data_IF_550246644493
#
_entry.id   IF_550246644493
#
_cell.length_a   1.000
_cell.length_b   1.000
_cell.length_c   1.000
_cell.angle_alpha   90.00
_cell.angle_beta   90.00
_cell.angle_gamma   90.00
#
_symmetry.space_group_name_H-M   'P 1'
#
loop_
_entity.id
_entity.type
_entity.pdbx_description
1 polymer ?
#
# COMPACT_ATOMS: atom_id res chain seq x y z
N UNK A 1 -2.76 25.13 -24.40
CA UNK A 1 -2.12 26.36 -23.07
C UNK A 1 -2.81 26.78 -22.49
N UNK A 2 -4.19 26.67 -22.33
CA UNK A 2 -5.01 26.69 -21.16
C UNK A 2 -5.13 25.66 -20.65
N UNK A 3 -4.76 24.48 -20.71
CA UNK A 3 -5.32 23.17 -19.69
C UNK A 3 -3.88 22.80 -19.01
N UNK A 4 -2.89 23.44 -19.76
CA UNK A 4 -1.40 23.51 -18.50
C UNK A 4 -1.40 23.94 -17.38
N UNK A 5 -2.40 25.72 -17.85
CA UNK A 5 -2.01 26.53 -16.57
C UNK A 5 -3.32 26.35 -16.10
N UNK A 6 -4.23 25.56 -16.14
CA UNK A 6 -5.65 25.36 -15.03
C UNK A 6 -5.08 24.00 -14.04
N UNK A 7 -4.42 22.93 -14.70
CA UNK A 7 -3.55 22.20 -14.19
C UNK A 7 -2.65 22.48 -13.21
N UNK A 8 -1.37 23.58 -13.43
CA UNK A 8 -0.45 24.12 -12.41
C UNK A 8 -1.30 24.93 -11.16
N UNK A 9 -2.43 25.75 -11.72
CA UNK A 9 -3.05 26.38 -10.42
C UNK A 9 -3.46 25.53 -9.78
N UNK A 10 -4.61 24.26 -9.79
CA UNK A 10 -5.26 23.54 -9.80
C UNK A 10 -4.18 22.20 -8.58
N UNK A 11 -3.49 21.98 -9.26
CA UNK A 11 -2.57 21.33 -8.39
C UNK A 11 -1.63 22.27 -7.26
N UNK A 12 -1.12 23.39 -7.43
CA UNK A 12 -0.69 24.28 -6.75
C UNK A 12 -1.44 25.17 -5.61
N UNK A 13 -2.92 24.97 -6.20
CA UNK A 13 -4.05 25.38 -5.19
C UNK A 13 -4.24 24.22 -4.06
N UNK A 14 -4.21 22.89 -4.56
CA UNK A 14 -4.22 21.04 -3.52
C UNK A 14 -3.23 21.81 -3.11
N UNK A 15 -2.14 21.35 -3.26
CA UNK A 15 -0.91 21.01 -2.30
C UNK A 15 -0.52 21.82 -1.74
N UNK A 16 -0.67 23.88 -1.82
CA UNK A 16 -1.08 24.78 -0.57
C UNK A 16 -2.40 24.47 0.16
N UNK A 17 -3.17 23.76 -0.54
CA UNK A 17 -4.94 23.55 0.95
C UNK A 17 -4.08 23.02 1.96
N UNK A 18 -3.67 21.43 1.05
CA UNK A 18 -4.24 20.09 2.41
C UNK A 18 -2.60 20.65 2.79
N UNK A 19 -1.39 21.25 2.72
CA UNK A 19 -0.57 21.76 3.33
C UNK A 19 -0.87 22.99 4.79
N UNK A 20 -1.93 23.84 4.85
CA UNK A 20 -2.46 24.70 5.01
C UNK A 20 -3.41 23.94 6.15
N UNK A 21 -4.58 23.01 5.76
CA UNK A 21 -4.91 22.03 6.55
C UNK A 21 -4.04 21.04 6.95
N UNK A 22 -3.17 20.60 6.82
CA UNK A 22 -2.10 19.47 7.75
C UNK A 22 -1.66 20.63 8.80
N UNK A 23 -1.25 21.66 8.62
CA UNK A 23 -0.68 22.48 9.47
C UNK A 23 -2.01 22.90 10.74
N UNK A 24 -3.09 22.90 10.44
CA UNK A 24 -4.44 22.89 11.10
C UNK A 24 -4.29 22.02 11.68
N UNK A 25 -4.75 20.83 11.39
CA UNK A 25 -4.79 19.23 11.79
C UNK A 25 -3.91 18.83 12.54
N UNK A 26 -2.18 19.77 12.51
CA UNK A 26 -1.62 19.17 13.50
C UNK A 26 -1.38 20.05 15.13
N UNK A 27 -1.63 21.09 14.77
CA UNK A 27 -2.45 22.29 15.81
C UNK A 27 -3.40 21.91 16.42
N UNK A 28 -4.26 20.75 16.27
CA UNK A 28 -5.25 20.56 17.22
C UNK A 28 -4.81 18.72 17.40
N UNK A 29 -3.83 18.43 17.09
CA UNK A 29 -3.34 16.91 17.44
C UNK A 29 -4.00 15.97 17.04
N UNK A 30 -4.59 16.13 15.59
CA UNK A 30 -5.36 15.11 14.99
C UNK A 30 -4.69 15.03 13.85
N UNK A 31 -4.44 13.65 13.01
CA UNK A 31 -3.89 13.26 11.69
C UNK A 31 -4.49 14.15 10.41
N UNK A 32 -3.85 14.46 9.30
CA UNK A 32 -4.49 15.53 8.30
C UNK A 32 -5.29 14.23 7.79
N UNK A 33 -5.47 13.03 7.60
CA UNK A 33 -5.98 12.27 6.52
C UNK A 33 -6.97 12.21 6.44
N UNK A 34 -8.11 12.56 7.83
CA UNK A 34 -9.42 12.63 7.30
C UNK A 34 -10.17 13.77 6.58
N UNK A 35 -8.92 15.33 6.74
CA UNK A 35 -9.15 16.22 6.39
C UNK A 35 -8.97 16.34 5.10
N UNK A 36 -8.22 15.71 4.52
CA UNK A 36 -7.82 15.20 3.40
C UNK A 36 -8.67 14.41 2.17
N UNK A 37 -9.39 13.43 2.82
CA UNK A 37 -10.61 12.86 2.33
C UNK A 37 -11.61 13.44 1.91
N UNK A 38 -12.08 14.14 3.27
CA UNK A 38 -13.16 15.48 3.14
C UNK A 38 -13.01 16.33 2.43
N UNK A 39 -11.37 16.75 1.92
CA UNK A 39 -10.95 17.63 0.49
C UNK A 39 -11.03 17.22 -0.18
N UNK A 40 -10.49 15.48 -1.09
CA UNK A 40 -11.20 14.79 -1.95
C UNK A 40 -12.62 14.62 -2.18
N UNK A 41 -13.42 14.72 -1.28
CA UNK A 41 -14.77 14.13 -1.62
C UNK A 41 -15.58 15.88 -1.77
N UNK A 42 -14.83 16.81 -1.06
CA UNK A 42 -15.54 18.53 -2.03
C UNK A 42 -14.83 18.63 -3.35
N UNK A 43 -13.12 18.46 -3.44
CA UNK A 43 -12.89 18.47 -5.01
C UNK A 43 -13.11 17.71 -5.98
N UNK A 44 -13.04 16.04 -5.66
CA UNK A 44 -13.49 15.76 -6.65
C UNK A 44 -14.22 15.57 -7.80
N UNK A 45 -14.85 14.49 -8.60
CA UNK A 45 -15.44 14.26 -9.15
C UNK A 45 -17.41 14.14 -8.73
N UNK A 46 -17.95 14.72 -9.03
CA UNK A 46 -19.21 15.15 -8.38
C UNK A 46 -19.13 16.19 -7.14
N UNK A 47 -18.09 16.29 -6.73
CA UNK A 47 -17.92 17.41 -5.28
C UNK A 47 -18.71 18.69 -5.56
N UNK A 48 -17.98 19.80 -4.76
CA UNK A 48 -18.48 21.12 -4.63
C UNK A 48 -18.29 22.03 -5.83
N UNK A 49 -16.68 21.94 -5.84
CA UNK A 49 -16.07 22.21 -6.82
C UNK A 49 -14.70 21.79 -7.75
N UNK A 50 -15.30 20.48 -8.27
CA UNK A 50 -14.51 19.29 -9.27
C UNK A 50 -13.64 20.14 -10.08
N UNK A 51 -12.22 19.38 -9.68
CA UNK A 51 -10.95 20.08 -10.01
C UNK A 51 -10.29 18.70 -11.30
N UNK A 52 -11.08 19.03 -12.36
CA UNK A 52 -10.84 17.66 -13.49
C UNK A 52 -9.44 18.11 -14.36
N UNK A 53 -8.82 19.18 -14.15
CA UNK A 53 -7.38 19.44 -14.83
C UNK A 53 -6.83 18.74 -14.11
N UNK A 54 -6.80 18.73 -12.65
CA UNK A 54 -5.42 17.75 -11.98
C UNK A 54 -5.86 16.40 -11.97
N UNK A 55 -6.85 15.81 -12.10
CA UNK A 55 -7.09 14.58 -11.80
C UNK A 55 -6.22 13.55 -12.04
N UNK A 56 -6.12 12.91 -13.66
CA UNK A 56 -5.23 12.44 -14.22
C UNK A 56 -3.89 12.63 -13.12
N UNK A 57 -3.39 13.57 -13.13
CA UNK A 57 -1.76 13.86 -12.62
C UNK A 57 -1.94 13.01 -11.06
N UNK A 58 -2.94 13.57 -10.22
CA UNK A 58 -3.71 13.51 -8.96
C UNK A 58 -3.66 11.85 -8.92
N UNK A 59 -4.06 10.96 -9.48
CA UNK A 59 -4.36 9.66 -9.79
C UNK A 59 -3.09 8.86 -9.91
N UNK A 60 -2.39 9.36 -10.33
CA UNK A 60 -1.08 8.87 -10.67
C UNK A 60 -0.38 9.18 -9.86
N UNK A 61 -0.17 10.34 -9.41
CA UNK A 61 0.57 10.52 -8.00
C UNK A 61 0.46 9.81 -6.59
N UNK A 62 -1.07 9.60 -6.67
CA UNK A 62 -1.29 9.13 -5.50
C UNK A 62 -1.03 7.30 -5.07
N UNK A 63 -1.02 6.87 -6.73
CA UNK A 63 -0.38 5.30 -6.41
C UNK A 63 0.98 4.85 -6.44
N UNK A 64 2.13 6.12 -6.67
CA UNK A 64 3.29 6.89 -6.61
C UNK A 64 3.13 6.77 -5.21
N UNK A 65 2.37 7.64 -4.70
CA UNK A 65 2.84 8.27 -3.09
C UNK A 65 2.41 6.74 -2.18
N UNK A 66 1.94 5.81 -2.57
CA UNK A 66 1.52 4.26 -1.93
C UNK A 66 2.62 3.71 -2.39
N UNK A 67 3.25 3.54 -3.16
CA UNK A 67 4.57 2.54 -3.96
C UNK A 67 5.84 2.94 -2.76
N UNK A 68 5.73 4.55 -2.61
CA UNK A 68 6.88 4.75 -2.07
C UNK A 68 6.76 4.44 -0.81
N UNK A 69 5.06 5.01 -0.09
CA UNK A 69 5.04 4.54 1.75
C UNK A 69 5.50 2.91 2.12
N UNK A 70 5.07 2.17 1.29
CA UNK A 70 5.23 0.83 1.22
C UNK A 70 6.83 0.15 0.62
N UNK A 71 7.30 1.07 0.00
CA UNK A 71 8.97 0.61 -0.28
C UNK A 71 9.30 0.75 1.01
N UNK A 72 9.35 3.13 1.69
CA UNK A 72 10.27 2.84 2.88
C UNK A 72 9.46 2.10 3.97
N UNK A 73 8.55 1.43 4.38
CA UNK A 73 8.34 0.90 4.88
C UNK A 73 8.88 -0.84 4.97
N UNK A 74 8.82 -1.17 4.20
CA UNK A 74 9.63 -2.32 3.26
C UNK A 74 11.64 -2.13 3.90
N UNK A 75 12.23 -1.03 3.35
CA UNK A 75 13.53 -0.76 3.79
C UNK A 75 13.95 -0.81 5.17
N UNK A 76 12.56 -1.07 6.60
CA UNK A 76 12.95 -0.55 7.64
C UNK A 76 12.92 -1.98 8.50
N UNK A 77 12.43 -2.92 7.08
CA UNK A 77 12.57 -4.20 8.10
C UNK A 77 13.63 -5.24 7.25
N UNK A 78 14.55 -6.07 7.69
CA UNK A 78 15.02 -7.04 7.30
C UNK A 78 13.65 -8.30 6.93
N UNK A 79 14.42 -9.13 6.13
CA UNK A 79 13.15 -10.36 5.50
C UNK A 79 13.39 -11.37 6.53
N UNK A 80 14.42 -11.28 7.06
CA UNK A 80 14.70 -12.41 8.82
C UNK A 80 13.42 -11.89 9.18
N UNK A 81 13.18 -10.60 10.01
CA UNK A 81 12.29 -10.06 11.06
C UNK A 81 11.09 -9.68 10.14
N UNK A 82 10.93 -9.64 9.25
CA UNK A 82 9.59 -9.87 8.75
C UNK A 82 9.09 -11.52 8.61
N UNK A 83 9.85 -12.76 8.66
CA UNK A 83 9.28 -13.63 8.84
C UNK A 83 8.98 -14.30 10.47
N UNK A 84 10.16 -13.91 11.03
CA UNK A 84 9.65 -13.41 12.48
C UNK A 84 8.54 -13.20 12.72
N UNK A 85 8.32 -11.64 12.55
CA UNK A 85 7.46 -11.06 12.85
C UNK A 85 6.03 -11.35 12.30
N UNK A 86 5.89 -11.76 10.91
CA UNK A 86 4.66 -13.10 10.79
C UNK A 86 4.40 -14.04 11.50
N UNK A 87 5.25 -15.02 11.94
CA UNK A 87 5.04 -16.02 12.66
C UNK A 87 4.15 -15.52 13.98
N UNK A 88 4.73 -14.33 14.60
CA UNK A 88 4.96 -13.94 15.71
C UNK A 88 3.80 -13.46 15.86
N UNK A 89 3.17 -12.94 15.07
CA UNK A 89 2.06 -12.09 14.97
C UNK A 89 0.64 -13.22 14.44
N UNK A 90 0.73 -14.38 13.40
CA UNK A 90 -0.06 -15.00 13.26
C UNK A 90 -1.36 -15.19 14.70
N UNK A 91 -1.54 -15.65 15.69
CA UNK A 91 -2.57 -15.11 16.16
C UNK A 91 -3.26 -14.11 16.13
N UNK A 92 -2.11 -12.99 16.00
CA UNK A 92 -3.19 -11.41 16.34
C UNK A 92 -3.93 -11.24 15.00
N UNK A 93 -3.32 -12.08 14.10
CA UNK A 93 -4.05 -11.74 12.45
C UNK A 93 -5.42 -12.67 12.27
N UNK A 94 -5.09 -13.57 12.81
CA UNK A 94 -6.35 -14.81 12.98
C UNK A 94 -7.62 -13.72 13.84
N UNK A 95 -7.19 -13.23 14.56
CA UNK A 95 -8.32 -12.85 15.76
C UNK A 95 -8.68 -11.20 15.09
N UNK A 96 -7.57 -10.82 14.43
CA UNK A 96 -8.14 -10.11 13.40
C UNK A 96 -9.26 -10.47 11.96
N UNK A 97 -8.58 -11.11 11.41
CA UNK A 97 -9.62 -11.95 10.25
C UNK A 97 -10.60 -12.50 10.90
N UNK A 98 -11.40 -12.81 11.98
CA UNK A 98 -12.50 -13.64 11.94
C UNK A 98 -13.12 -12.21 13.15
N UNK A 99 -12.79 -11.48 13.64
CA UNK A 99 -13.63 -10.31 14.17
C UNK A 99 -14.20 -9.55 13.20
N UNK A 100 -13.33 -9.05 12.05
CA UNK A 100 -13.25 -7.96 11.35
C UNK A 100 -14.15 -8.14 9.84
N UNK A 101 -14.28 -9.82 9.52
CA UNK A 101 -14.43 -10.63 8.57
C UNK A 101 -15.65 -11.41 9.25
N UNK A 102 -16.13 -11.66 9.90
CA UNK A 102 -17.48 -12.03 10.27
C UNK A 102 -18.65 -11.37 10.04
N UNK A 103 -18.77 -9.99 10.71
CA UNK A 103 -19.46 -9.23 11.15
C UNK A 103 -20.19 -8.84 9.66
N UNK A 104 -19.16 -8.92 8.56
CA UNK A 104 -19.56 -8.30 6.66
C UNK A 104 -20.17 -9.59 6.44
N UNK A 105 -19.55 -11.20 6.22
CA UNK A 105 -20.09 -11.82 5.78
C UNK A 105 -21.63 -12.35 6.56
N UNK A 106 -21.61 -11.86 8.05
CA UNK A 106 -23.20 -12.10 8.22
C UNK A 106 -24.05 -10.90 7.41
N UNK A 107 -24.10 -9.49 7.49
CA UNK A 107 -24.55 -8.73 6.98
C UNK A 107 -24.73 -8.98 5.45
N UNK A 108 -23.96 -9.54 4.69
CA UNK A 108 -24.52 -9.71 3.21
C UNK A 108 -25.34 -10.55 3.23
N UNK A 109 -25.28 -12.10 4.35
CA UNK A 109 -26.35 -13.02 4.37
C UNK A 109 -27.88 -12.70 4.73
N UNK A 110 -27.83 -11.66 5.65
CA UNK A 110 -28.98 -11.07 5.98
C UNK A 110 -29.69 -10.49 4.64
N UNK A 111 -28.75 -9.84 4.00
CA UNK A 111 -29.37 -8.58 2.97
C UNK A 111 -29.14 -9.75 1.59
N UNK A 112 -29.50 -11.03 2.11
CA UNK A 112 -29.40 -12.01 0.91
C UNK A 112 -29.05 -11.76 -0.17
N UNK A 113 -27.33 -11.10 -0.50
CA UNK A 113 -26.32 -11.06 -1.13
C UNK A 113 -26.17 -12.17 -1.57
N UNK A 114 -26.51 -13.89 -1.02
CA UNK A 114 -25.38 -15.28 -1.24
C UNK A 114 -24.36 -15.20 -0.80
N UNK A 115 -23.95 -16.10 -0.61
CA UNK A 115 -22.16 -16.91 -0.25
C UNK A 115 -20.93 -15.74 -1.29
N UNK A 116 -21.19 -15.62 -2.40
CA UNK A 116 -20.24 -15.08 -3.26
C UNK A 116 -20.39 -13.80 -2.16
N UNK A 117 -21.53 -12.96 -2.32
CA UNK A 117 -21.54 -11.59 -1.65
C UNK A 117 -21.19 -11.65 0.05
N UNK A 118 -21.19 -12.77 0.76
CA UNK A 118 -20.70 -12.62 1.96
C UNK A 118 -19.60 -13.39 2.29
N UNK A 119 -18.59 -13.84 0.89
CA UNK A 119 -17.28 -13.70 0.63
C UNK A 119 -16.54 -12.17 0.77
N UNK A 120 -17.10 -11.66 -0.53
CA UNK A 120 -17.04 -10.01 -0.63
C UNK A 120 -16.96 -8.88 0.25
N UNK A 121 -18.03 -9.29 0.94
CA UNK A 121 -18.66 -8.12 2.36
C UNK A 121 -17.78 -8.31 3.72
N UNK A 122 -17.14 -9.71 3.48
CA UNK A 122 -16.15 -10.24 4.63
C UNK A 122 -14.96 -9.75 4.40
N UNK A 123 -14.51 -9.94 3.29
CA UNK A 123 -13.10 -9.49 3.15
C UNK A 123 -12.93 -7.73 2.68
N UNK A 124 -14.16 -6.82 2.32
CA UNK A 124 -14.53 -5.45 2.95
C UNK A 124 -14.27 -4.96 4.33
N UNK A 125 -14.89 -5.92 5.12
CA UNK A 125 -14.98 -4.98 6.63
C UNK A 125 -13.56 -5.86 6.92
N UNK A 126 -12.47 -6.38 6.77
CA UNK A 126 -11.93 -7.13 7.17
C UNK A 126 -10.33 -6.34 7.24
N UNK A 127 -10.22 -6.14 5.53
CA UNK A 127 -8.51 -5.61 4.99
C UNK A 127 -8.58 -4.01 5.34
N UNK A 128 -7.74 -3.69 6.31
CA UNK A 128 -7.64 -2.55 7.17
C UNK A 128 -6.60 -1.33 5.57
N UNK A 129 -6.52 -0.07 5.82
CA UNK A 129 -5.41 0.87 5.27
C UNK A 129 -4.59 0.65 5.40
N UNK A 130 -3.09 0.00 4.71
CA UNK A 130 -2.16 0.09 5.86
C UNK A 130 -1.22 1.39 5.40
N UNK A 131 -1.55 1.87 4.09
CA UNK A 131 -0.97 3.39 4.01
C UNK A 131 -1.56 4.03 5.47
N UNK A 132 -2.67 4.72 5.21
CA UNK A 132 -3.53 5.42 5.97
C UNK A 132 -2.74 4.97 7.67
N UNK A 133 -2.88 3.26 8.37
CA UNK A 133 -2.48 3.44 9.66
C UNK A 133 -0.95 3.58 9.78
N UNK A 134 -0.06 3.36 8.74
CA UNK A 134 1.39 3.62 9.28
C UNK A 134 1.47 5.37 9.07
N UNK A 135 0.69 5.76 8.46
CA UNK A 135 1.21 7.72 8.33
C UNK A 135 0.51 7.95 9.57
N UNK A 136 -1.00 7.90 10.41
CA UNK A 136 -1.32 8.31 11.79
C UNK A 136 -0.46 7.72 12.49
N UNK A 137 0.03 6.63 12.46
CA UNK A 137 1.13 5.92 13.63
C UNK A 137 2.40 6.86 13.44
N UNK A 138 2.73 7.34 12.46
CA UNK A 138 4.12 8.06 12.20
C UNK A 138 3.36 9.29 12.86
N UNK A 139 2.16 10.41 12.34
CA UNK A 139 2.14 11.67 12.63
C UNK A 139 1.44 11.93 14.12
N UNK A 140 1.07 10.90 14.68
CA UNK A 140 0.91 10.85 16.14
C UNK A 140 2.40 10.46 17.01
N UNK A 141 2.94 10.14 16.34
CA UNK A 141 4.57 9.85 17.31
C UNK A 141 4.30 8.67 17.94
N UNK A 142 3.81 7.83 17.53
CA UNK A 142 3.51 6.10 17.53
C UNK A 142 4.26 4.74 17.56
N UNK A 143 4.90 5.34 17.10
CA UNK A 143 6.18 4.54 16.37
C UNK A 143 7.03 3.40 17.13
N UNK A 144 7.46 4.12 17.96
CA UNK A 144 8.13 3.56 19.14
C UNK A 144 7.01 2.76 20.17
N UNK A 145 5.56 2.59 19.92
CA UNK A 145 4.88 2.49 21.17
C UNK A 145 5.13 0.65 21.09
N UNK A 146 4.61 0.10 21.95
CA UNK A 146 4.67 -1.72 22.17
C UNK A 146 4.10 -2.67 21.42
N UNK A 147 2.62 -2.18 21.36
CA UNK A 147 1.85 -2.45 19.92
C UNK A 147 2.10 -2.51 18.51
N UNK A 148 2.67 -1.28 18.07
CA UNK A 148 3.33 -0.87 16.95
C UNK A 148 3.73 -2.07 15.68
N UNK A 149 5.00 -2.81 16.23
CA UNK A 149 5.08 -4.08 15.50
C UNK A 149 3.78 -5.12 15.24
N UNK A 150 2.96 -5.03 16.24
CA UNK A 150 1.56 -5.91 16.30
C UNK A 150 1.23 -5.34 15.09
N UNK A 151 0.47 -4.18 15.05
CA UNK A 151 -0.36 -3.67 14.36
C UNK A 151 -0.08 -3.50 12.88
N UNK A 152 1.35 -3.65 12.71
CA UNK A 152 2.23 -3.00 11.60
C UNK A 152 2.42 -4.71 10.70
N UNK A 153 2.62 -5.34 11.60
CA UNK A 153 2.50 -7.25 11.21
C UNK A 153 1.36 -7.98 10.85
N UNK A 154 0.08 -7.40 11.58
CA UNK A 154 -1.23 -7.77 11.31
C UNK A 154 -1.46 -7.34 9.34
N UNK A 155 -0.92 -5.72 9.53
CA UNK A 155 -1.06 -5.14 7.83
C UNK A 155 -0.95 -5.96 7.24
N UNK A 156 0.79 -6.39 7.15
CA UNK A 156 1.78 -7.30 6.08
C UNK A 156 0.75 -8.67 6.01
N UNK A 157 -0.13 -8.97 7.35
CA UNK A 157 -0.62 -10.34 7.34
C UNK A 157 -1.72 -10.24 5.98
N UNK A 158 -2.72 -8.63 6.28
CA UNK A 158 -3.72 -8.50 5.47
C UNK A 158 -3.33 -8.55 3.95
N UNK A 159 -2.09 -7.48 3.31
CA UNK A 159 -2.04 -7.34 2.21
C UNK A 159 -1.55 -8.76 1.36
N UNK A 160 -0.83 -9.82 2.44
CA UNK A 160 -0.31 -10.62 1.68
C UNK A 160 -1.83 -11.74 1.30
N UNK A 161 -2.81 -11.75 2.57
CA UNK A 161 -3.68 -12.09 2.37
C UNK A 161 -4.79 -11.92 0.91
N UNK A 162 -4.66 -10.53 0.64
CA UNK A 162 -4.73 -9.84 -0.16
C UNK A 162 -4.76 -10.57 -1.78
N UNK A 163 -3.51 -10.81 -1.86
CA UNK A 163 -3.05 -11.85 -2.97
C UNK A 163 -3.53 -12.66 -3.56
N UNK A 164 -3.93 -13.69 -2.38
CA UNK A 164 -5.11 -14.73 -1.95
C UNK A 164 -6.74 -14.53 -2.55
N UNK A 165 -7.05 -13.74 -1.75
CA UNK A 165 -8.55 -13.38 -1.46
C UNK A 165 -9.09 -12.45 -2.80
N UNK A 166 -8.59 -11.81 -3.25
CA UNK A 166 -9.20 -10.65 -4.75
C UNK A 166 -8.55 -12.45 -6.01
N UNK A 167 -8.07 -12.61 -6.51
CA UNK A 167 -8.02 -13.80 -7.29
C UNK A 167 -9.11 -14.56 -7.29
N UNK A 168 -9.49 -14.95 -5.56
CA UNK A 168 -10.40 -15.80 -5.38
C UNK A 168 -11.55 -15.58 -5.78
N UNK A 169 -12.30 -14.29 -4.96
CA UNK A 169 -13.59 -13.22 -5.50
C UNK A 169 -13.50 -12.95 -6.66
N UNK A 170 -12.59 -12.40 -7.49
CA UNK A 170 -12.44 -12.75 -9.14
C UNK A 170 -13.20 -13.92 -9.92
N UNK A 171 -12.27 -15.32 -8.97
CA UNK A 171 -13.03 -16.62 -10.33
C UNK A 171 -14.12 -16.73 -9.55
N UNK A 172 -14.58 -16.23 -8.02
CA UNK A 172 -16.04 -16.82 -7.79
C UNK A 172 -17.17 -16.09 -8.37
N UNK A 173 -17.02 -14.50 -8.76
CA UNK A 173 -18.05 -14.20 -9.15
C UNK A 173 -17.77 -14.12 -10.68
N UNK A 174 -16.68 -14.56 -11.58
CA UNK A 174 -16.95 -14.87 -12.62
C UNK A 174 -17.22 -16.27 -13.32
N UNK A 175 -18.30 -17.07 -12.41
CA UNK A 175 -18.48 -18.03 -11.91
C UNK A 175 -17.76 -19.42 -12.22
N UNK A 176 -16.53 -19.15 -12.20
CA UNK A 176 -15.52 -19.86 -12.80
C UNK A 176 -15.44 -20.78 -12.10
N UNK A 177 -14.99 -22.28 -12.23
CA UNK A 177 -15.11 -23.35 -11.92
C UNK A 177 -13.78 -23.32 -10.43
N UNK A 178 -14.04 -23.89 -9.22
CA UNK A 178 -12.67 -23.74 -8.61
C UNK A 178 -11.31 -24.13 -9.32
N UNK A 179 -11.21 -25.22 -10.44
CA UNK A 179 -10.51 -25.74 -11.19
C UNK A 179 -9.82 -24.47 -11.96
N UNK A 180 -10.39 -23.22 -12.34
CA UNK A 180 -9.83 -22.10 -13.41
C UNK A 180 -9.73 -21.16 -12.15
N UNK A 181 -10.39 -20.68 -11.11
CA UNK A 181 -9.34 -20.48 -9.76
C UNK A 181 -8.60 -20.52 -9.03
N UNK A 182 -8.32 -22.20 -9.46
CA UNK A 182 -6.74 -22.75 -9.04
C UNK A 182 -5.81 -22.28 -9.47
N UNK A 183 -5.95 -22.13 -10.97
CA UNK A 183 -5.06 -21.32 -11.85
C UNK A 183 -4.29 -19.77 -11.27
N UNK A 184 -5.62 -19.25 -11.62
CA UNK A 184 -5.14 -17.57 -11.15
C UNK A 184 -4.29 -18.00 -9.63
N UNK A 185 -4.93 -18.80 -8.59
CA UNK A 185 -4.58 -18.68 -7.46
C UNK A 185 -2.96 -19.21 -7.25
N UNK A 186 -2.66 -20.28 -7.90
CA UNK A 186 -1.53 -20.79 -8.09
C UNK A 186 -0.49 -19.84 -9.02
N UNK A 187 -0.87 -19.23 -9.87
CA UNK A 187 -0.22 -17.96 -10.28
C UNK A 187 0.30 -16.70 -9.25
N UNK A 188 -0.85 -16.10 -8.89
CA UNK A 188 -0.72 -15.44 -7.43
C UNK A 188 0.36 -15.63 -6.46
N UNK A 189 0.13 -16.67 -5.84
CA UNK A 189 1.28 -17.46 -5.18
C UNK A 189 2.63 -18.12 -5.27
N UNK A 190 2.74 -18.34 -7.29
CA UNK A 190 3.84 -18.61 -7.78
C UNK A 190 4.41 -17.23 -7.79
N UNK A 191 3.64 -16.28 -7.95
CA UNK A 191 4.27 -14.96 -8.04
C UNK A 191 4.72 -14.27 -7.03
N UNK A 192 4.17 -14.10 -5.55
CA UNK A 192 4.62 -13.84 -4.28
C UNK A 192 5.67 -14.90 -4.23
N UNK A 193 5.54 -15.97 -4.12
CA UNK A 193 6.50 -16.90 -3.51
C UNK A 193 7.99 -16.83 -4.27
N UNK A 194 7.91 -16.25 -5.87
CA UNK A 194 8.74 -16.09 -6.26
C UNK A 194 9.82 -14.55 -6.11
N UNK A 195 9.25 -13.79 -5.96
CA UNK A 195 9.60 -12.49 -5.74
C UNK A 195 10.01 -12.38 -3.96
N UNK A 196 9.56 -12.83 -3.12
CA UNK A 196 9.36 -13.41 -1.52
C UNK A 196 10.95 -14.16 -1.27
N UNK A 197 11.71 -15.05 -2.49
CA UNK A 197 12.01 -16.44 -2.42
C UNK A 197 13.16 -15.06 -3.08
N UNK A 198 13.00 -14.64 -3.91
CA UNK A 198 13.93 -13.67 -4.56
C UNK A 198 14.84 -12.61 -3.93
N UNK A 199 13.39 -12.01 -3.17
CA UNK A 199 14.35 -10.90 -2.24
C UNK A 199 14.91 -11.78 -1.16
N UNK A 200 14.33 -12.64 -0.55
CA UNK A 200 15.13 -13.20 0.65
C UNK A 200 16.63 -14.13 0.36
N UNK A 201 16.71 -14.72 -1.11
CA UNK A 201 17.57 -15.42 -1.63
C UNK A 201 18.38 -14.35 -2.27
N UNK A 202 18.43 -13.29 -2.51
CA UNK A 202 19.24 -12.44 -3.74
C UNK A 202 19.19 -11.21 -3.51
N UNK A 203 18.31 -10.27 -1.99
CA UNK A 203 18.24 -9.43 -1.79
C UNK A 203 20.15 -8.62 -1.80
N UNK A 204 21.41 -9.71 -0.71
CA UNK A 204 22.61 -9.57 -1.06
C UNK A 204 23.12 -8.62 -2.91
N UNK A 205 22.61 -9.66 -3.59
CA UNK A 205 23.07 -9.46 -4.85
C UNK A 205 22.28 -8.05 -5.59
N UNK A 206 21.14 -8.17 -5.17
CA UNK A 206 20.30 -6.92 -5.76
C UNK A 206 20.40 -5.58 -5.22
N UNK A 207 20.89 -5.59 -3.67
CA UNK A 207 21.57 -4.62 -2.99
C UNK A 207 23.00 -3.80 -3.84
N UNK A 208 23.71 -4.96 -4.30
CA UNK A 208 25.20 -4.77 -4.88
C UNK A 208 24.97 -4.16 -6.36
N UNK A 209 23.93 -4.65 -6.91
CA UNK A 209 24.05 -3.91 -8.10
C UNK A 209 23.18 -2.75 -8.63
N UNK A 210 22.47 -2.29 -7.64
CA UNK A 210 21.57 -1.13 -7.08
C UNK A 210 22.53 -0.29 -6.39
N UNK A 211 23.68 -0.91 -5.53
CA UNK A 211 24.55 0.31 -4.91
C UNK A 211 25.28 0.89 -5.96
N UNK A 212 25.12 2.45 -5.17
CA UNK A 212 26.03 3.67 -6.11
C UNK A 212 26.56 4.34 -4.91
N UNK A 213 27.39 5.18 -5.22
CA UNK A 213 28.25 6.34 -4.34
C UNK A 213 27.26 7.19 -5.14
N UNK A 214 26.97 7.63 -5.94
CA UNK A 214 26.25 8.68 -6.55
C UNK A 214 24.71 8.54 -6.09
N UNK A 215 24.03 9.86 -5.31
CA UNK A 215 22.79 9.80 -4.81
C UNK A 215 21.81 9.41 -5.62
N UNK A 216 22.07 10.12 -6.91
CA UNK A 216 21.13 10.30 -7.82
C UNK A 216 21.05 9.51 -8.36
N UNK A 217 22.11 8.47 -8.69
CA UNK A 217 21.88 7.41 -9.75
C UNK A 217 21.12 6.33 -8.88
N UNK A 218 21.08 6.02 -7.24
CA UNK A 218 20.90 5.61 -6.23
C UNK A 218 19.27 5.99 -6.16
N UNK A 219 18.68 6.73 -6.40
CA UNK A 219 17.01 7.36 -6.38
C UNK A 219 16.96 6.65 -7.55
N UNK A 220 17.63 6.49 -8.85
CA UNK A 220 16.89 6.73 -10.02
C UNK A 220 16.66 5.12 -10.34
N UNK A 221 17.25 4.13 -9.94
CA UNK A 221 18.10 3.11 -9.70
C UNK A 221 16.83 2.03 -8.87
N UNK A 222 16.67 2.98 -7.69
CA UNK A 222 15.55 2.25 -6.52
C UNK A 222 14.35 2.66 -7.06
N UNK A 223 14.14 3.78 -7.44
CA UNK A 223 13.22 4.63 -7.94
C UNK A 223 12.17 3.54 -9.09
N UNK A 224 12.98 3.33 -10.26
CA UNK A 224 12.49 2.77 -11.26
C UNK A 224 12.40 1.31 -11.12
N UNK A 225 13.11 0.46 -10.08
CA UNK A 225 13.25 -1.25 -9.83
C UNK A 225 11.96 -1.00 -9.51
N UNK A 226 11.80 -0.40 -8.24
CA UNK A 226 10.37 -0.16 -7.59
C UNK A 226 8.95 0.05 -8.17
N UNK A 227 8.74 1.13 -8.70
CA UNK A 227 7.69 1.63 -9.82
C UNK A 227 7.74 -0.11 -11.02
N UNK A 228 8.85 -0.43 -11.61
CA UNK A 228 8.69 -1.67 -12.31
C UNK A 228 8.16 -2.68 -11.45
N UNK A 229 8.51 -3.06 -10.76
CA UNK A 229 8.43 -4.40 -9.82
C UNK A 229 6.95 -3.78 -9.59
N UNK A 230 6.11 -2.96 -9.06
CA UNK A 230 4.80 -2.82 -8.65
C UNK A 230 3.96 -3.06 -9.56
N UNK A 231 4.56 -1.95 -10.90
CA UNK A 231 3.77 -2.33 -11.87
C UNK A 231 3.49 -4.19 -12.36
N UNK A 232 4.62 -4.86 -12.66
CA UNK A 232 4.09 -6.42 -13.10
C UNK A 232 3.42 -6.77 -11.87
N UNK A 233 3.92 -6.73 -10.59
CA UNK A 233 3.27 -7.44 -9.37
C UNK A 233 1.57 -7.09 -9.66
N UNK A 234 0.85 -5.65 -10.04
CA UNK A 234 -0.22 -5.21 -10.56
C UNK A 234 -0.54 -5.92 -11.75
N UNK A 235 0.30 -6.48 -12.52
CA UNK A 235 -0.09 -7.48 -13.91
C UNK A 235 -0.66 -8.65 -13.23
N UNK A 236 -0.24 -8.80 -12.31
CA UNK A 236 0.18 -10.52 -11.89
C UNK A 236 -1.05 -10.44 -11.12
N UNK A 237 -2.00 -9.55 -10.64
CA UNK A 237 -2.87 -9.88 -10.12
C UNK A 237 -2.77 -9.20 -8.39
N UNK A 238 -1.16 -8.86 -8.20
CA UNK A 238 -1.08 -8.85 -6.67
C UNK A 238 -0.93 -7.15 -6.42
N UNK A 239 -1.42 -6.73 -5.38
CA UNK A 239 -1.29 -5.51 -5.29
C UNK A 239 0.58 -4.70 -5.12
N UNK A 240 0.32 -3.18 -6.03
CA UNK A 240 1.66 -2.61 -6.37
C UNK A 240 2.59 -2.35 -4.99
N UNK A 241 1.22 -1.93 -4.18
CA UNK A 241 1.93 -1.87 -2.82
C UNK A 241 3.10 -3.28 -2.72
N UNK A 242 2.22 -4.32 -2.77
CA UNK A 242 3.27 -5.71 -1.83
C UNK A 242 4.25 -5.68 -2.77
N UNK A 243 4.49 -5.15 -3.78
CA UNK A 243 5.94 -5.48 -5.23
C UNK A 243 6.40 -4.25 -4.30
N UNK A 244 6.08 -3.05 -4.02
CA UNK A 244 7.08 -2.21 -3.29
C UNK A 244 7.51 -2.22 -2.28
N UNK A 245 6.85 -3.06 -1.33
CA UNK A 245 7.00 -3.47 0.05
C UNK A 245 8.30 -4.38 0.00
N UNK A 246 7.95 -5.62 -1.10
CA UNK A 246 9.14 -6.48 -1.31
C UNK A 246 10.47 -6.14 -1.73
N UNK A 247 10.46 -4.97 -2.67
CA UNK A 247 11.52 -4.49 -3.37
C UNK A 247 12.56 -3.82 -2.24
N UNK A 248 11.91 -3.09 -1.22
CA UNK A 248 12.29 -2.71 0.44
C UNK A 248 12.91 -3.25 1.54
N UNK A 249 12.41 -4.61 1.46
CA UNK A 249 13.24 -5.45 2.46
C UNK A 249 14.46 -5.91 1.76
N UNK A 250 14.38 -6.38 -0.09
CA UNK A 250 15.33 -6.41 -0.85
C UNK A 250 16.76 -5.70 -0.29
N UNK A 251 16.46 -4.66 -0.46
CA UNK A 251 17.51 -3.50 0.05
C UNK A 251 18.10 -3.61 1.38
N UNK A 252 18.85 -3.44 1.68
CA UNK A 252 19.55 -3.79 2.49
C UNK A 252 21.07 -2.76 3.36
N UNK A 253 21.40 -2.55 4.36
CA UNK A 253 22.53 -1.80 4.77
C UNK A 253 22.38 -0.39 4.22
N UNK A 254 23.85 -0.16 3.40
CA UNK A 254 23.94 1.59 3.36
C UNK A 254 23.29 1.54 1.71
N UNK A 255 22.42 0.46 1.06
CA UNK A 255 21.66 0.95 0.30
C UNK A 255 20.41 1.65 0.19
N UNK A 256 19.73 0.78 1.83
CA UNK A 256 18.22 1.09 2.30
C UNK A 256 18.46 2.35 3.21
N UNK A 257 19.50 3.13 3.92
CA UNK A 257 19.68 3.82 4.40
C UNK A 257 19.96 5.25 3.39
N UNK A 258 20.18 4.93 2.29
CA UNK A 258 20.45 5.97 1.02
C UNK A 258 19.53 6.12 0.49
N UNK A 259 18.49 4.85 0.46
CA UNK A 259 16.75 5.20 -0.84
C UNK A 259 16.26 6.07 0.48
N UNK A 260 16.11 5.62 1.55
CA UNK A 260 15.38 5.85 2.61
C UNK A 260 15.52 7.51 3.01
N UNK A 261 16.58 7.94 2.63
CA UNK A 261 17.06 9.54 2.85
C UNK A 261 16.10 10.19 1.86
N UNK A 262 16.80 9.95 0.79
CA UNK A 262 16.48 10.73 -0.73
C UNK A 262 14.87 10.49 -1.10
N UNK A 263 14.45 9.31 -0.41
CA UNK A 263 12.62 9.21 -0.94
C UNK A 263 11.88 9.25 -0.07
N UNK A 264 12.27 10.00 0.85
CA UNK A 264 11.24 10.28 2.19
C UNK A 264 10.39 11.75 2.10
N UNK A 265 11.12 12.93 1.04
CA UNK A 265 10.50 13.88 0.76
C UNK A 265 9.91 13.46 -0.05
N UNK A 266 10.36 12.48 -1.22
CA UNK A 266 9.64 11.87 -2.19
C UNK A 266 7.86 11.77 -2.12
N UNK A 267 8.18 10.87 -0.51
CA UNK A 267 7.09 10.37 -0.59
C UNK A 267 6.14 11.02 0.41
N UNK A 268 6.46 12.28 0.86
CA UNK A 268 5.76 13.18 2.15
C UNK A 268 5.27 14.37 0.94
N UNK A 269 5.50 13.93 -0.27
CA UNK A 269 4.92 14.85 -1.35
C UNK A 269 3.55 14.11 -2.44
N UNK A 270 3.87 12.85 -2.55
CA UNK A 270 2.56 12.25 -3.44
C UNK A 270 1.96 11.59 -2.27
#
# INVERSE_FOLDING_TARGET
MHDTTALLVELGAVILGLGLVGRFAGRIGLSPIPLYLLAGLAFGHGGLIPLDASEEFTMVGAEIGVILLLLLLGLEYSASELVTSLKTQYPSGAVDFVLNATPGAVAALILGWGPVGAVALAGVTWISSSGVIAKVMTDLGRLGNRETPVILGVLVMEDLAMAIYLPLLTAMLAGVSLAGGSLALVIALGAVGLVLYLALRHGRLISRAVSSDNPEMLLLVVLGLTVLVAGVAQQLQVSAAVGAFLVGIALSGEVAEGARKLLTPLRDLF
#
